data_IF_706984710859
#
_entry.id   IF_706984710859
#
_cell.length_a   1.000
_cell.length_b   1.000
_cell.length_c   1.000
_cell.angle_alpha   90.00
_cell.angle_beta   90.00
_cell.angle_gamma   90.00
#
_symmetry.space_group_name_H-M   'P 1'
#
loop_
_entity.id
_entity.type
_entity.pdbx_description
1 polymer ?
#
# COMPACT_ATOMS: atom_id res chain seq x y z
N UNK A 1 20.26 22.58 -35.33
CA UNK A 1 20.65 22.35 -34.03
C UNK A 1 19.47 22.89 -33.00
N UNK A 2 19.07 21.83 -32.57
CA UNK A 2 18.09 21.80 -30.86
C UNK A 2 17.00 21.83 -30.93
N UNK A 3 15.78 21.20 -30.72
CA UNK A 3 15.20 21.21 -29.44
C UNK A 3 14.73 20.12 -29.56
N UNK A 4 15.24 18.31 -28.98
CA UNK A 4 14.07 17.37 -28.39
C UNK A 4 13.07 18.20 -27.05
N UNK A 5 12.31 17.59 -27.53
CA UNK A 5 10.62 18.07 -26.57
C UNK A 5 10.89 16.91 -25.38
N UNK A 6 11.64 17.22 -24.18
CA UNK A 6 11.55 16.15 -23.35
C UNK A 6 9.77 16.26 -22.95
N UNK A 7 9.78 14.65 -23.10
CA UNK A 7 8.29 14.11 -22.43
C UNK A 7 8.44 14.66 -21.34
N UNK A 8 7.83 15.81 -20.45
CA UNK A 8 8.09 15.50 -18.90
C UNK A 8 7.05 14.70 -18.31
N UNK A 9 7.66 13.75 -18.10
CA UNK A 9 6.83 12.34 -17.40
C UNK A 9 6.09 12.97 -15.74
N UNK A 10 7.09 14.07 -15.09
CA UNK A 10 6.47 14.65 -13.88
C UNK A 10 5.11 15.18 -13.22
N UNK A 11 4.23 15.18 -14.16
CA UNK A 11 2.77 15.34 -14.41
C UNK A 11 2.18 13.98 -14.76
N UNK A 12 2.79 12.16 -14.85
CA UNK A 12 2.00 11.32 -15.01
C UNK A 12 1.62 10.93 -13.55
N UNK A 13 0.69 10.57 -13.40
CA UNK A 13 -0.44 10.24 -12.20
C UNK A 13 -0.89 9.12 -12.67
N UNK A 14 -0.45 8.10 -12.27
CA UNK A 14 -1.52 6.36 -12.79
C UNK A 14 -2.68 7.11 -12.15
N UNK A 15 -3.69 6.84 -12.83
CA UNK A 15 -5.10 6.83 -12.31
C UNK A 15 -5.60 5.92 -10.98
N UNK A 16 -6.01 5.72 -10.19
CA UNK A 16 -6.28 4.58 -9.42
C UNK A 16 -4.92 4.23 -8.51
N UNK A 17 -3.86 4.90 -8.42
CA UNK A 17 -2.65 5.32 -7.33
C UNK A 17 -2.63 6.27 -6.23
N UNK A 18 -3.87 7.14 -6.53
CA UNK A 18 -3.71 8.41 -5.22
C UNK A 18 -3.53 7.57 -4.07
N UNK A 19 -2.18 7.45 -3.07
CA UNK A 19 -2.57 7.50 -2.09
C UNK A 19 -2.96 8.18 -0.62
N UNK A 20 -3.69 8.10 0.11
CA UNK A 20 -4.01 8.85 1.08
C UNK A 20 -3.73 7.88 2.06
N UNK A 21 -2.88 8.88 3.08
CA UNK A 21 -2.50 8.35 4.30
C UNK A 21 -3.20 8.83 5.21
N UNK A 22 -3.77 8.00 6.24
CA UNK A 22 -4.55 7.75 7.66
C UNK A 22 -4.21 7.27 8.87
N UNK A 23 -4.45 7.79 10.16
CA UNK A 23 -3.53 7.24 10.97
C UNK A 23 -4.93 6.51 11.44
N UNK A 24 -4.53 5.50 12.18
CA UNK A 24 -5.04 4.30 12.35
C UNK A 24 -4.13 3.80 13.99
N UNK A 25 -5.16 3.76 14.80
CA UNK A 25 -4.68 2.89 16.17
C UNK A 25 -5.03 1.39 16.38
N UNK A 26 -4.00 0.43 16.79
CA UNK A 26 -4.26 -0.77 16.97
C UNK A 26 -4.23 -1.10 18.66
N UNK A 27 -5.04 -2.09 18.72
CA UNK A 27 -4.72 -3.12 20.28
C UNK A 27 -3.75 -3.49 20.00
N UNK A 28 -2.99 -3.45 21.09
CA UNK A 28 -1.64 -4.25 21.50
C UNK A 28 -1.47 -5.90 20.68
N UNK A 29 -2.44 -6.48 21.39
CA UNK A 29 -2.79 -7.92 20.68
C UNK A 29 -3.14 -7.83 19.39
N UNK A 30 -3.73 -7.24 19.00
CA UNK A 30 -3.61 -7.40 17.43
C UNK A 30 -2.27 -6.70 16.46
N UNK A 31 -1.94 -6.28 16.93
CA UNK A 31 -0.17 -5.91 16.29
C UNK A 31 0.54 -6.66 16.37
N UNK A 32 0.22 -7.60 17.64
CA UNK A 32 1.30 -8.38 17.86
C UNK A 32 0.90 -10.27 17.22
N UNK A 33 -0.18 -10.42 16.50
CA UNK A 33 -0.77 -11.29 15.79
C UNK A 33 0.04 -10.58 14.32
N UNK A 34 -0.17 -9.83 13.84
CA UNK A 34 -0.21 -8.88 12.38
C UNK A 34 1.40 -9.01 12.83
N UNK A 35 1.59 -8.93 13.27
CA UNK A 35 3.88 -9.41 13.75
C UNK A 35 4.06 -10.75 12.98
N UNK A 36 3.90 -11.87 13.52
CA UNK A 36 3.23 -13.30 13.63
C UNK A 36 3.39 -13.81 12.68
N UNK A 37 2.20 -13.48 11.68
CA UNK A 37 1.93 -13.02 10.42
C UNK A 37 2.38 -12.84 9.62
N UNK A 38 3.06 -12.00 9.55
CA UNK A 38 3.98 -11.18 8.58
C UNK A 38 5.57 -12.07 8.67
N UNK A 39 5.96 -12.31 9.71
CA UNK A 39 6.83 -13.21 9.56
C UNK A 39 6.92 -14.46 9.18
N UNK A 40 5.65 -14.67 9.16
CA UNK A 40 5.53 -16.46 8.51
C UNK A 40 5.63 -16.29 7.09
N UNK A 41 4.66 -15.11 6.63
CA UNK A 41 5.14 -15.35 5.37
C UNK A 41 6.21 -14.09 4.71
N UNK A 42 6.78 -13.92 5.39
CA UNK A 42 7.87 -13.23 4.84
C UNK A 42 8.04 -11.83 4.57
N UNK A 43 6.76 -11.08 4.46
CA UNK A 43 6.12 -9.65 4.35
C UNK A 43 6.12 -8.89 5.48
N UNK A 44 5.97 -7.46 5.07
CA UNK A 44 6.00 -6.63 5.89
C UNK A 44 4.10 -6.32 6.64
N UNK A 45 4.45 -5.67 8.42
CA UNK A 45 3.01 -5.91 8.36
C UNK A 45 2.25 -4.93 7.97
N UNK A 46 2.54 -3.81 7.40
CA UNK A 46 1.82 -2.89 6.07
C UNK A 46 1.44 -3.77 4.48
N UNK A 47 2.09 -4.59 3.96
CA UNK A 47 1.52 -5.25 3.39
C UNK A 47 0.55 -6.33 3.68
N UNK A 48 0.74 -7.25 4.62
CA UNK A 48 -0.87 -8.06 5.49
C UNK A 48 -1.75 -7.27 5.47
N UNK A 49 -1.76 -6.17 6.07
CA UNK A 49 -3.00 -5.25 6.07
C UNK A 49 -3.61 -5.04 4.97
N UNK A 50 -2.78 -4.67 4.04
CA UNK A 50 -3.47 -3.77 2.83
C UNK A 50 -3.89 -5.18 1.88
N UNK A 51 -3.10 -6.74 2.54
CA UNK A 51 -3.91 -7.87 1.61
C UNK A 51 -5.01 -7.93 2.38
N UNK A 52 -5.15 -8.16 3.58
CA UNK A 52 -6.24 -8.74 4.12
C UNK A 52 -7.55 -7.54 4.10
N UNK A 53 -7.76 -6.13 4.18
CA UNK A 53 -8.59 -5.29 3.82
C UNK A 53 -8.68 -5.59 2.20
N UNK A 54 -7.82 -5.67 1.59
CA UNK A 54 -8.36 -6.01 0.03
C UNK A 54 -8.91 -6.84 -0.07
N UNK A 55 -9.07 -8.31 0.25
CA UNK A 55 -9.85 -9.54 0.81
C UNK A 55 -11.27 -9.21 1.06
N UNK A 56 -11.27 -8.55 2.21
CA UNK A 56 -12.76 -8.48 2.83
C UNK A 56 -13.45 -7.32 2.10
N UNK A 57 -13.12 -6.73 1.02
CA UNK A 57 -13.61 -5.52 0.62
C UNK A 57 -13.83 -5.93 -1.03
N UNK A 58 -12.86 -7.07 -1.43
CA UNK A 58 -13.31 -7.70 -2.74
C UNK A 58 -14.51 -8.58 -2.86
N UNK A 59 -14.71 -9.06 -1.57
CA UNK A 59 -15.93 -9.98 -1.35
C UNK A 59 -17.04 -9.35 -1.34
N UNK A 60 -18.36 -9.47 -2.32
CA UNK A 60 -19.74 -8.57 -2.43
C UNK A 60 -20.98 -8.89 -1.66
#
# INVERSE_FOLDING_TARGET
>A
MTRYNFLDLSQAKHPGYEQQHIDIDFPTWMIAALDQEARRLGVTRQSIIKVWIADRLAKP
#
